data_IF_125043757099
#
_entry.id   IF_125043757099
#
_cell.length_a   1.000
_cell.length_b   1.000
_cell.length_c   1.000
_cell.angle_alpha   90.00
_cell.angle_beta   90.00
_cell.angle_gamma   90.00
#
_symmetry.space_group_name_H-M   'P 1'
#
loop_
_entity.id
_entity.type
_entity.pdbx_description
1 polymer ?
#
# COMPACT_ATOMS: atom_id res chain seq x y z
N UNK A 1 32.23 -13.83 13.55
CA UNK A 1 31.48 -12.74 12.53
C UNK A 1 29.90 -13.18 12.74
N UNK A 2 28.96 -12.62 12.94
CA UNK A 2 27.92 -12.16 13.11
C UNK A 2 26.93 -11.58 13.81
N UNK A 3 27.02 -10.14 13.04
CA UNK A 3 26.45 -8.98 14.06
C UNK A 3 25.14 -9.18 14.37
N UNK A 4 24.18 -9.64 15.28
CA UNK A 4 23.14 -9.37 15.64
C UNK A 4 21.67 -8.76 15.04
N UNK A 5 21.08 -9.33 14.37
CA UNK A 5 19.91 -9.24 14.13
C UNK A 5 18.99 -8.50 15.33
N UNK A 6 18.81 -7.24 15.36
CA UNK A 6 18.34 -6.67 16.29
C UNK A 6 16.95 -6.97 15.89
N UNK A 7 16.18 -7.36 16.67
CA UNK A 7 14.04 -7.09 16.49
C UNK A 7 13.93 -6.13 16.04
N UNK A 8 13.84 -6.17 14.75
CA UNK A 8 13.48 -5.03 13.97
C UNK A 8 11.68 -5.21 14.00
N UNK A 9 11.36 -5.20 14.74
CA UNK A 9 10.05 -4.49 14.85
C UNK A 9 8.91 -4.52 13.51
N UNK A 10 8.15 -5.57 13.55
CA UNK A 10 7.28 -5.45 12.40
C UNK A 10 6.59 -4.46 11.69
N UNK A 11 7.18 -3.89 10.44
CA UNK A 11 5.77 -2.70 9.90
C UNK A 11 4.93 -2.71 10.55
N UNK A 12 4.10 -2.32 11.32
CA UNK A 12 2.08 -2.03 10.85
C UNK A 12 1.94 -1.02 10.54
N UNK A 13 0.63 -1.19 9.45
CA UNK A 13 0.16 -0.46 8.90
C UNK A 13 -1.32 -0.20 9.28
N UNK A 14 -1.97 0.96 9.81
CA UNK A 14 -3.28 1.48 9.96
C UNK A 14 -3.84 1.98 9.02
N UNK A 15 -5.49 1.87 8.72
CA UNK A 15 -5.59 2.45 7.66
C UNK A 15 -5.26 4.27 6.97
N UNK A 16 -5.42 4.45 8.23
CA UNK A 16 -4.67 6.08 7.73
C UNK A 16 -3.48 6.43 7.52
N UNK A 17 -2.52 5.58 7.90
CA UNK A 17 -1.37 5.36 7.26
C UNK A 17 -1.26 5.16 5.79
N UNK A 18 -1.84 3.98 5.53
CA UNK A 18 -2.11 3.48 4.22
C UNK A 18 -2.68 4.55 3.67
N UNK A 19 -3.43 5.12 3.90
CA UNK A 19 -4.54 6.78 3.35
C UNK A 19 -3.56 6.99 2.99
N UNK A 20 -2.55 7.56 3.98
CA UNK A 20 -1.63 8.99 4.64
C UNK A 20 -0.34 8.79 2.52
N UNK A 21 0.01 6.90 2.78
CA UNK A 21 0.75 6.98 1.80
C UNK A 21 0.15 6.72 0.35
N UNK A 22 -1.16 6.67 0.00
CA UNK A 22 -1.61 6.71 -1.24
C UNK A 22 -2.10 8.04 -1.82
N UNK A 23 -2.62 9.02 -0.43
CA UNK A 23 -2.52 10.55 -1.04
C UNK A 23 -1.44 11.50 -1.49
N UNK A 24 -0.14 10.83 -0.09
CA UNK A 24 1.25 11.36 -0.49
C UNK A 24 1.45 11.18 -2.41
N UNK A 25 1.61 9.16 -2.76
CA UNK A 25 1.87 8.93 -4.24
C UNK A 25 0.57 9.77 -5.11
N UNK A 26 -0.52 10.13 -5.47
CA UNK A 26 -1.59 10.75 -5.82
C UNK A 26 -0.75 12.12 -6.18
N UNK A 27 -0.17 12.96 -5.17
CA UNK A 27 0.37 14.08 -5.45
C UNK A 27 1.86 14.11 -6.29
N UNK A 28 2.17 12.86 -6.12
CA UNK A 28 3.23 12.10 -7.13
C UNK A 28 2.98 11.95 -8.43
N UNK A 29 2.01 11.35 -9.07
CA UNK A 29 1.81 10.62 -10.31
C UNK A 29 1.85 10.87 -11.04
N UNK A 30 2.15 12.46 -11.27
CA UNK A 30 3.42 12.58 -12.65
C UNK A 30 4.48 12.04 -12.44
N UNK A 31 4.90 11.65 -11.45
CA UNK A 31 6.50 10.73 -11.72
C UNK A 31 6.63 9.44 -12.25
N UNK A 32 5.53 8.70 -11.74
CA UNK A 32 5.05 7.14 -11.98
C UNK A 32 5.21 6.95 -13.29
N UNK A 33 5.16 7.88 -14.21
CA UNK A 33 5.11 7.37 -15.72
C UNK A 33 3.86 6.77 -15.83
N UNK A 34 3.49 5.95 -17.11
CA UNK A 34 2.41 5.24 -17.48
C UNK A 34 1.74 4.09 -17.27
N UNK A 35 3.13 3.26 -16.70
CA UNK A 35 3.10 2.26 -16.12
C UNK A 35 3.00 2.80 -14.32
N UNK A 36 2.93 3.43 -13.28
CA UNK A 36 2.69 3.73 -12.48
C UNK A 36 3.52 3.09 -11.32
N UNK A 37 4.78 3.09 -12.02
CA UNK A 37 6.38 3.18 -11.04
C UNK A 37 6.81 4.38 -10.60
N UNK A 38 6.97 4.64 -9.73
CA UNK A 38 7.81 5.79 -8.57
C UNK A 38 8.91 5.19 -8.59
N UNK A 39 9.98 6.37 -9.27
CA UNK A 39 11.05 6.16 -8.26
C UNK A 39 11.52 6.29 -7.13
N UNK A 40 12.99 5.42 -7.16
CA UNK A 40 13.79 5.21 -5.53
C UNK A 40 13.33 7.00 -5.13
N UNK A 41 13.61 7.85 -5.41
CA UNK A 41 13.59 8.84 -4.52
C UNK A 41 11.92 9.37 -4.16
N UNK A 42 11.25 9.04 -5.06
CA UNK A 42 9.60 9.39 -4.54
C UNK A 42 8.89 8.42 -3.07
N UNK A 43 10.39 6.83 -3.12
CA UNK A 43 9.69 6.18 -1.98
C UNK A 43 10.68 6.70 -0.75
N UNK A 44 12.03 7.27 -1.15
CA UNK A 44 12.53 7.99 0.33
C UNK A 44 11.78 9.31 0.89
N UNK A 45 11.59 10.04 0.12
CA UNK A 45 10.27 11.29 0.18
C UNK A 45 9.40 10.82 0.97
N UNK A 46 8.44 9.49 0.61
CA UNK A 46 7.44 8.98 1.34
C UNK A 46 8.32 8.54 3.06
N UNK A 47 9.03 7.90 3.00
CA UNK A 47 10.05 7.37 4.35
C UNK A 47 9.86 9.05 4.97
N UNK A 48 10.99 9.45 4.69
CA UNK A 48 11.47 10.96 5.20
C UNK A 48 9.88 11.50 5.95
N UNK A 49 8.83 11.21 5.15
CA UNK A 49 7.87 12.73 5.44
C UNK A 49 6.53 11.65 6.22
N UNK A 50 6.60 10.54 6.01
CA UNK A 50 5.32 9.56 6.52
C UNK A 50 5.59 8.98 7.51
N UNK A 51 7.16 8.60 7.40
CA UNK A 51 7.79 7.58 8.61
C UNK A 51 7.62 8.21 10.42
N UNK A 52 8.00 9.51 10.63
CA UNK A 52 8.14 10.47 11.78
C UNK A 52 6.57 10.52 11.84
N UNK A 53 5.09 9.89 11.55
CA UNK A 53 3.74 10.05 12.13
C UNK A 53 3.47 8.78 11.97
N UNK A 54 4.05 7.74 12.64
CA UNK A 54 3.92 6.49 12.70
C UNK A 54 4.12 6.56 14.17
N UNK A 55 2.73 5.68 14.83
CA UNK A 55 2.41 5.44 15.41
C UNK A 55 2.74 4.09 16.20
N UNK A 56 2.76 3.14 15.58
CA UNK A 56 2.99 1.49 15.71
C UNK A 56 3.56 0.52 15.01
N UNK A 57 4.59 -0.32 15.44
CA UNK A 57 5.45 -0.81 14.49
C UNK A 57 6.50 -0.51 14.55
N UNK A 58 7.22 -0.94 13.37
CA UNK A 58 8.74 -0.30 13.69
C UNK A 58 8.97 0.49 12.42
N UNK A 59 10.08 1.16 12.18
CA UNK A 59 10.67 1.74 11.18
C UNK A 59 10.44 1.51 9.30
N UNK A 60 9.78 2.51 8.93
CA UNK A 60 9.08 2.66 7.57
C UNK A 60 9.93 3.14 6.35
N UNK A 61 11.07 2.14 6.51
CA UNK A 61 12.27 2.65 5.47
C UNK A 61 11.53 2.58 3.75
N UNK A 62 12.01 3.36 2.83
CA UNK A 62 11.87 3.20 1.76
C UNK A 62 11.27 2.45 0.94
N UNK A 63 12.08 0.73 1.33
CA UNK A 63 11.85 -0.28 0.68
C UNK A 63 10.39 -0.85 1.71
N UNK A 64 10.03 -0.60 2.33
CA UNK A 64 8.65 -1.30 2.95
C UNK A 64 7.51 0.02 2.52
N UNK A 65 7.56 1.16 2.39
CA UNK A 65 6.42 1.88 1.70
C UNK A 65 6.40 1.02 -0.02
N UNK A 66 7.45 1.02 -0.89
CA UNK A 66 7.46 0.06 -1.97
C UNK A 66 6.79 -0.95 -2.03
N UNK A 67 7.32 -1.75 -0.70
CA UNK A 67 6.28 -2.95 -0.57
C UNK A 67 4.86 -3.25 -0.71
N UNK A 68 4.58 -2.37 0.62
CA UNK A 68 3.31 -1.69 0.99
C UNK A 68 2.09 -1.09 -0.97
N UNK A 69 2.79 -0.30 -1.28
CA UNK A 69 2.29 0.30 -2.68
C UNK A 69 2.14 -0.75 -3.43
N UNK A 70 3.13 -2.21 -3.94
CA UNK A 70 3.08 -2.86 -4.67
C UNK A 70 2.34 -4.01 -3.95
N UNK A 71 1.97 -4.46 -2.81
CA UNK A 71 0.64 -5.23 -2.60
C UNK A 71 -0.14 -4.76 -2.96
N UNK A 72 -0.76 -3.43 -2.67
CA UNK A 72 -2.42 -2.65 -2.90
C UNK A 72 -2.47 -2.47 -3.53
N UNK A 73 -1.68 -2.25 -4.76
CA UNK A 73 -1.51 -2.01 -6.47
C UNK A 73 -1.71 -3.65 -6.87
N UNK A 74 -1.52 -4.32 -6.42
CA UNK A 74 -1.75 -6.34 -6.69
C UNK A 74 -3.01 -6.65 -6.23
N UNK A 75 -3.48 -5.83 -4.74
CA UNK A 75 -4.99 -6.32 -4.74
C UNK A 75 -5.60 -5.48 -5.33
N UNK A 76 -5.49 -4.38 -5.87
CA UNK A 76 -6.57 -3.50 -6.31
C UNK A 76 -6.88 -4.15 -8.28
N UNK A 77 -5.47 -4.49 -9.01
CA UNK A 77 -5.55 -4.95 -9.96
C UNK A 77 -6.48 -6.62 -10.17
N UNK A 78 -6.52 -7.26 -9.07
CA UNK A 78 -7.23 -8.42 -8.69
C UNK A 78 -9.06 -7.79 -8.24
N UNK A 79 -9.06 -7.19 -7.51
CA UNK A 79 -10.26 -6.41 -7.71
C UNK A 79 -11.20 -5.94 -9.40
N UNK A 80 -10.22 -5.11 -9.68
CA UNK A 80 -10.27 -4.93 -11.69
C UNK A 80 -11.16 -6.20 -12.41
N UNK A 81 -10.05 -7.20 -11.96
CA UNK A 81 -10.38 -8.05 -12.93
C UNK A 81 -11.52 -8.76 -12.72
N UNK A 82 -11.59 -9.00 -11.20
CA UNK A 82 -12.99 -9.77 -11.08
C UNK A 82 -14.50 -9.19 -11.58
N UNK A 83 -14.49 -7.52 -11.33
CA UNK A 83 -15.34 -6.42 -11.79
C UNK A 83 -15.43 -6.60 -12.96
N UNK A 84 -14.45 -6.97 -13.98
CA UNK A 84 -14.56 -7.15 -15.19
C UNK A 84 -15.25 -8.87 -15.66
N UNK A 85 -15.32 -9.93 -15.24
CA UNK A 85 -16.11 -10.68 -15.04
C UNK A 85 -17.69 -10.59 -14.73
N UNK A 86 -18.79 -11.04 -15.92
CA UNK A 86 -19.79 -11.50 -15.99
C UNK A 86 -20.57 -12.08 -14.73
N UNK A 87 -21.48 -11.65 -13.91
CA UNK A 87 -21.88 -12.24 -13.13
C UNK A 87 -21.33 -11.94 -11.39
N UNK A 88 -20.49 -11.42 -11.42
CA UNK A 88 -19.85 -10.66 -10.22
C UNK A 88 -20.12 -9.08 -9.56
N UNK A 89 -20.70 -9.13 -8.39
CA UNK A 89 -20.77 -7.93 -7.71
C UNK A 89 -20.20 -7.26 -7.04
N UNK A 90 -18.94 -6.57 -7.70
CA UNK A 90 -18.47 -5.59 -6.40
C UNK A 90 -18.79 -4.69 -6.31
N UNK A 91 -19.05 -3.97 -5.58
CA UNK A 91 -19.19 -2.19 -4.82
C UNK A 91 -18.26 -1.83 -4.07
N UNK A 92 -17.80 -0.42 -4.57
CA UNK A 92 -17.13 0.19 -4.35
C UNK A 92 -17.00 0.80 -3.23
N UNK A 93 -18.40 0.42 -2.76
CA UNK A 93 -18.28 1.14 -0.97
C UNK A 93 -19.03 -0.31 -0.07
N UNK A 94 -19.23 -1.28 -0.68
CA UNK A 94 -19.44 -1.87 0.16
C UNK A 94 -19.04 -3.74 0.47
N UNK A 95 -17.65 -3.60 -0.71
CA UNK A 95 -17.00 -4.63 -1.69
C UNK A 95 -18.21 -5.83 -2.39
N UNK A 96 -17.60 -7.22 -1.77
CA UNK A 96 -18.44 -8.30 -2.58
C UNK A 96 -19.53 -8.84 -2.10
N UNK A 97 -20.30 -8.00 -1.11
CA UNK A 97 -21.72 -8.09 -0.62
C UNK A 97 -21.81 -9.67 -0.33
N UNK A 98 -21.33 -10.41 0.17
CA UNK A 98 -21.14 -11.84 0.34
C UNK A 98 -22.35 -11.83 1.56
N UNK A 99 -23.80 -12.06 0.97
CA UNK A 99 -24.94 -13.05 1.98
C UNK A 99 -24.57 -13.79 2.06
N UNK A 100 -24.46 -14.97 3.49
CA UNK A 100 -25.06 -16.33 3.55
C UNK A 100 -26.33 -16.76 2.69
N UNK A 101 -26.59 -17.59 1.78
CA UNK A 101 -27.54 -18.47 1.41
C UNK A 101 -28.15 -19.47 1.92
N UNK A 102 -29.65 -18.94 2.83
CA UNK A 102 -30.28 -19.30 3.37
C UNK A 102 -30.64 -21.16 3.10
#
# INVERSE_FOLDING_TARGET
GRRAASDQEKALWSPSETKELLDFLVTQKAKAGDRGNFPGPVWTAASALLDPKVKKGGLKTAKVYLNKYTQLRGIFKVIRELQNVSGWDWSDTTGASITEET
#
